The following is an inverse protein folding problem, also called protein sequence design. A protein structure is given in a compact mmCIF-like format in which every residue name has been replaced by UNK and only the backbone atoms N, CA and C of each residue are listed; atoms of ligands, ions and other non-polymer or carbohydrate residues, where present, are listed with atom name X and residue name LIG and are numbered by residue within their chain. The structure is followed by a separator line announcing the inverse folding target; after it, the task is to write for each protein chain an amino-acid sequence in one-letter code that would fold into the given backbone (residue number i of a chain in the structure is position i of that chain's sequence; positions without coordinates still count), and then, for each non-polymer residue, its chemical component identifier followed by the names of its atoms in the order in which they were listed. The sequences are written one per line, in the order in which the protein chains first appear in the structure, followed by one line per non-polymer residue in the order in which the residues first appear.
data_IF_831274382119
#
_entry.id   IF_831274382119
#
_cell.length_a   1.000
_cell.length_b   1.000
_cell.length_c   1.000
_cell.angle_alpha   90.00
_cell.angle_beta   90.00
_cell.angle_gamma   90.00
#
_symmetry.space_group_name_H-M   'P 1'
#
loop_
_entity.id
_entity.type
_entity.pdbx_description
1 polymer ?
#
# COMPACT_ATOMS: atom_id res chain seq x y z
N UNK A 1 9.95 -12.16 47.97
CA UNK A 1 11.12 -12.14 48.70
C UNK A 1 11.96 -13.08 48.26
N UNK A 2 13.44 -12.80 48.56
CA UNK A 2 14.47 -13.59 48.05
C UNK A 2 14.79 -13.27 46.15
N UNK A 3 16.20 -13.38 45.59
CA UNK A 3 17.08 -13.08 46.44
C UNK A 3 18.28 -11.94 44.88
N UNK A 4 18.76 -11.62 45.71
CA UNK A 4 20.13 -10.39 45.41
C UNK A 4 21.03 -11.69 45.40
N UNK A 5 21.05 -12.34 44.08
CA UNK A 5 22.51 -12.99 43.78
C UNK A 5 22.38 -13.79 42.24
N UNK A 6 22.82 -12.58 40.83
CA UNK A 6 23.22 -12.62 39.91
C UNK A 6 23.79 -11.72 39.04
N UNK A 7 24.48 -10.63 39.64
CA UNK A 7 25.11 -9.36 39.08
C UNK A 7 26.52 -9.35 38.75
N UNK A 8 27.21 -10.39 38.64
CA UNK A 8 28.50 -10.62 38.61
C UNK A 8 28.79 -11.78 37.19
N UNK A 9 28.42 -11.41 36.03
CA UNK A 9 28.80 -12.62 35.09
C UNK A 9 28.62 -12.07 33.82
N UNK A 10 28.89 -10.60 33.33
CA UNK A 10 28.51 -9.80 32.46
C UNK A 10 29.58 -9.24 30.98
N UNK A 11 30.79 -9.12 32.58
CA UNK A 11 32.28 -8.65 32.20
C UNK A 11 32.96 -9.83 31.30
N UNK A 12 32.82 -10.24 30.25
CA UNK A 12 33.55 -11.18 29.42
C UNK A 12 32.94 -11.32 28.00
N UNK A 13 33.14 -10.37 27.05
CA UNK A 13 33.55 -10.86 25.63
C UNK A 13 33.30 -9.76 24.60
N UNK A 14 34.04 -8.81 24.75
CA UNK A 14 34.18 -8.26 23.52
C UNK A 14 34.40 -8.61 22.41
N UNK A 15 34.71 -8.67 20.95
CA UNK A 15 35.30 -8.45 19.85
C UNK A 15 35.60 -9.99 19.40
N UNK A 16 34.79 -10.27 18.41
CA UNK A 16 36.09 -10.00 17.08
C UNK A 16 34.93 -10.73 15.63
N UNK A 17 35.28 -9.18 14.75
CA UNK A 17 35.14 -9.83 12.97
C UNK A 17 33.34 -9.72 12.51
N UNK A 18 33.31 -8.57 11.89
CA UNK A 18 33.68 -7.96 10.90
C UNK A 18 33.04 -8.48 9.56
N UNK A 19 31.85 -8.41 9.07
CA UNK A 19 31.61 -8.12 7.49
C UNK A 19 30.96 -6.78 7.44
N UNK A 20 31.32 -6.51 6.22
CA UNK A 20 30.79 -5.63 5.57
C UNK A 20 29.46 -5.49 5.07
N UNK A 21 28.56 -3.85 5.14
CA UNK A 21 27.14 -3.38 4.60
C UNK A 21 27.45 -3.03 3.84
N UNK A 22 28.46 -3.03 2.97
CA UNK A 22 28.26 -2.50 1.59
C UNK A 22 28.05 -3.82 0.40
N UNK A 23 27.52 -4.72 0.51
CA UNK A 23 27.35 -6.10 -0.02
C UNK A 23 25.97 -6.52 -0.53
N UNK A 24 24.87 -5.72 0.48
CA UNK A 24 23.26 -5.76 0.25
C UNK A 24 22.95 -4.65 -0.76
N UNK A 25 23.92 -3.66 -1.24
CA UNK A 25 23.07 -2.66 -2.13
C UNK A 25 23.70 -2.78 -3.57
N UNK A 26 24.65 -3.98 -3.74
CA UNK A 26 25.16 -4.10 -4.91
C UNK A 26 24.23 -5.79 -5.96
N UNK A 27 23.60 -6.07 -5.28
CA UNK A 27 22.34 -7.43 -5.70
C UNK A 27 21.18 -7.25 -6.04
N UNK A 28 20.61 -5.63 -5.31
CA UNK A 28 19.77 -5.29 -6.37
C UNK A 28 19.54 -4.32 -7.11
N UNK A 29 20.62 -4.59 -7.84
CA UNK A 29 20.79 -3.65 -9.24
C UNK A 29 21.30 -4.48 -10.30
N UNK A 30 21.05 -5.76 -10.33
CA UNK A 30 21.60 -7.12 -11.32
C UNK A 30 20.20 -7.35 -11.68
N UNK A 31 19.04 -7.42 -11.27
CA UNK A 31 17.85 -8.11 -11.72
C UNK A 31 16.58 -7.00 -12.64
N UNK A 32 17.46 -5.87 -13.45
CA UNK A 32 16.41 -4.93 -14.20
C UNK A 32 17.54 -4.97 -15.31
N UNK A 33 17.67 -6.08 -16.19
CA UNK A 33 18.62 -6.14 -17.49
C UNK A 33 18.14 -7.03 -17.86
N UNK A 34 16.89 -7.03 -19.05
CA UNK A 34 16.86 -7.94 -20.25
C UNK A 34 15.04 -7.65 -20.39
N UNK A 35 14.93 -6.76 -21.37
CA UNK A 35 14.04 -6.59 -22.64
C UNK A 35 14.06 -5.39 -22.70
N UNK A 36 14.17 -5.32 -23.93
CA UNK A 36 14.11 -4.15 -25.24
C UNK A 36 13.13 -3.38 -25.32
N UNK A 37 12.56 -2.22 -25.75
CA UNK A 37 11.83 -1.63 -26.40
C UNK A 37 12.34 0.14 -25.65
N UNK A 38 13.21 1.22 -26.65
CA UNK A 38 13.11 2.13 -26.22
C UNK A 38 12.06 3.31 -27.04
N UNK A 39 11.21 4.54 -26.61
CA UNK A 39 11.23 5.09 -27.19
C UNK A 39 12.21 6.44 -27.87
N UNK A 40 12.55 6.46 -28.94
CA UNK A 40 13.08 7.51 -29.16
C UNK A 40 11.99 9.28 -28.89
N UNK A 41 13.02 10.00 -28.03
CA UNK A 41 12.19 11.13 -27.93
C UNK A 41 12.72 12.27 -28.09
N UNK A 42 12.99 13.21 -29.28
CA UNK A 42 14.00 14.54 -29.57
C UNK A 42 13.61 15.75 -28.65
N UNK A 43 14.96 16.22 -27.94
CA UNK A 43 15.02 17.34 -27.20
C UNK A 43 14.42 18.38 -28.09
N UNK A 44 13.87 18.51 -28.33
CA UNK A 44 13.25 20.29 -28.79
C UNK A 44 13.70 21.45 -27.22
N UNK A 45 15.35 22.35 -27.45
CA UNK A 45 15.73 23.39 -27.47
C UNK A 45 14.76 24.30 -26.22
N UNK A 46 15.11 24.41 -24.84
CA UNK A 46 14.78 25.70 -24.22
C UNK A 46 15.68 26.26 -22.83
N UNK A 47 16.58 27.37 -23.81
CA UNK A 47 17.57 27.68 -22.70
C UNK A 47 17.49 27.69 -21.48
N UNK A 48 18.73 27.59 -21.14
CA UNK A 48 19.23 27.96 -19.87
C UNK A 48 19.36 29.42 -19.16
N UNK A 49 18.54 29.81 -17.96
CA UNK A 49 19.37 30.86 -17.62
C UNK A 49 18.72 31.01 -15.95
N UNK A 50 20.52 30.71 -15.70
CA UNK A 50 20.86 31.16 -14.53
C UNK A 50 20.87 32.25 -13.56
N UNK A 51 19.73 32.36 -12.38
CA UNK A 51 19.96 33.08 -11.27
C UNK A 51 19.81 33.03 -10.01
N UNK A 52 20.63 32.82 -8.97
CA UNK A 52 20.92 32.85 -7.92
C UNK A 52 20.22 33.38 -6.81
N UNK A 53 19.36 32.81 -6.11
CA UNK A 53 19.17 33.45 -4.40
C UNK A 53 18.91 32.16 -3.86
N UNK A 54 19.08 32.26 -2.86
CA UNK A 54 19.09 31.41 -1.45
C UNK A 54 17.48 31.61 -0.67
N UNK A 55 17.04 30.21 -0.73
CA UNK A 55 15.89 30.45 0.20
C UNK A 55 16.06 28.65 0.76
N UNK A 56 16.33 28.39 1.77
CA UNK A 56 16.54 26.84 1.65
C UNK A 56 14.92 26.63 2.59
N UNK A 57 13.95 26.28 1.72
CA UNK A 57 12.96 25.86 2.16
C UNK A 57 13.18 24.40 0.91
N UNK A 58 12.54 23.18 2.13
CA UNK A 58 12.84 21.64 1.70
C UNK A 58 11.47 21.80 0.44
N UNK A 59 11.69 21.91 -0.88
CA UNK A 59 11.07 21.25 -1.95
C UNK A 59 10.59 19.75 -1.55
N UNK A 60 9.16 19.95 -1.38
CA UNK A 60 8.40 18.58 -0.97
C UNK A 60 8.67 18.09 -2.54
N UNK A 61 9.59 17.37 -2.59
CA UNK A 61 9.49 16.72 -4.10
C UNK A 61 8.74 15.80 -4.71
N UNK A 62 7.57 15.35 -3.79
CA UNK A 62 6.38 14.33 -3.52
C UNK A 62 5.41 14.68 -5.05
N UNK A 63 5.42 15.78 -5.46
CA UNK A 63 4.29 16.27 -6.72
C UNK A 63 4.77 16.27 -8.08
N UNK A 64 6.27 15.51 -7.86
CA UNK A 64 6.30 15.59 -9.58
C UNK A 64 6.27 14.13 -10.39
N UNK A 65 6.06 13.32 -9.05
CA UNK A 65 6.51 11.60 -10.32
C UNK A 65 4.62 11.33 -10.70
N UNK A 66 4.19 11.18 -11.65
CA UNK A 66 3.02 11.28 -12.55
C UNK A 66 2.23 10.01 -11.84
N UNK A 67 0.84 9.83 -11.41
CA UNK A 67 0.77 7.90 -10.93
C UNK A 67 0.22 7.35 -12.26
N UNK A 68 0.06 6.34 -12.95
CA UNK A 68 -0.16 5.84 -13.78
C UNK A 68 -1.35 4.84 -13.59
N UNK A 69 -2.39 4.75 -14.15
CA UNK A 69 -3.45 4.15 -14.34
C UNK A 69 -3.60 3.27 -15.54
N UNK A 70 -4.14 1.83 -15.24
CA UNK A 70 -4.57 1.09 -16.27
C UNK A 70 -6.14 1.53 -17.08
N UNK A 71 -6.41 2.09 -17.98
CA UNK A 71 -7.73 1.59 -18.55
C UNK A 71 -8.08 0.61 -19.92
N UNK A 72 -9.25 -0.01 -19.72
CA UNK A 72 -9.64 -1.09 -20.44
C UNK A 72 -10.75 -0.37 -21.67
N UNK A 73 -10.75 -1.25 -22.62
CA UNK A 73 -11.71 -1.20 -23.72
C UNK A 73 -12.62 -2.78 -23.08
N UNK A 74 -13.92 -3.06 -24.32
CA UNK A 74 -14.54 -3.75 -24.03
C UNK A 74 -14.12 -5.17 -24.69
N UNK A 75 -13.16 -5.00 -25.50
CA UNK A 75 -12.24 -6.00 -25.78
C UNK A 75 -11.39 -6.43 -25.15
N UNK A 76 -11.00 -5.70 -23.84
CA UNK A 76 -9.89 -6.31 -22.91
C UNK A 76 -8.36 -5.68 -23.39
N UNK A 77 -8.50 -5.00 -24.49
CA UNK A 77 -7.13 -4.36 -24.67
C UNK A 77 -7.12 -2.94 -23.39
N UNK A 78 -6.02 -2.94 -23.39
CA UNK A 78 -5.67 -1.45 -22.43
C UNK A 78 -4.48 -0.99 -22.83
N UNK A 79 -4.85 0.17 -21.87
CA UNK A 79 -3.39 1.29 -22.67
C UNK A 79 -3.01 1.90 -20.97
N UNK A 80 -1.64 2.65 -20.41
CA UNK A 80 -1.63 2.95 -19.38
C UNK A 80 -1.64 4.71 -19.56
N UNK A 81 -1.77 5.30 -18.56
CA UNK A 81 -2.21 6.48 -18.46
C UNK A 81 -1.24 7.60 -17.80
N UNK A 82 -0.66 8.17 -17.95
CA UNK A 82 0.47 8.74 -16.74
C UNK A 82 -0.86 10.16 -16.42
N UNK A 83 -1.24 10.22 -15.31
CA UNK A 83 -2.29 11.46 -14.68
C UNK A 83 -1.46 12.22 -12.97
N UNK A 84 -2.13 13.11 -13.36
CA UNK A 84 -1.74 13.94 -11.71
C UNK A 84 -2.85 13.77 -10.98
N UNK A 85 -3.22 14.18 -9.71
CA UNK A 85 -3.94 14.24 -8.80
C UNK A 85 -4.95 15.26 -8.94
N UNK A 86 -5.22 15.99 -9.86
CA UNK A 86 -6.09 16.83 -10.81
C UNK A 86 -6.64 16.45 -11.86
N UNK A 87 -6.21 15.40 -12.39
CA UNK A 87 -6.50 14.46 -13.48
C UNK A 87 -7.81 14.17 -13.16
N UNK A 88 -9.27 14.85 -14.39
CA UNK A 88 -10.32 14.76 -14.05
C UNK A 88 -10.60 13.19 -14.90
N UNK A 89 -12.20 12.44 -14.62
CA UNK A 89 -12.00 11.46 -15.51
C UNK A 89 -12.61 11.93 -16.76
N UNK A 90 -13.43 13.38 -16.88
CA UNK A 90 -13.40 13.73 -18.01
C UNK A 90 -12.01 13.67 -19.24
N UNK A 91 -11.17 13.85 -18.58
CA UNK A 91 -9.56 14.16 -19.03
C UNK A 91 -8.59 12.96 -19.31
N UNK A 92 -9.42 11.99 -18.56
CA UNK A 92 -8.69 10.81 -18.84
C UNK A 92 -9.65 10.24 -19.75
N UNK A 93 -11.05 10.40 -20.19
CA UNK A 93 -12.08 9.78 -21.36
C UNK A 93 -11.05 10.21 -22.81
N UNK A 94 -10.86 12.13 -22.34
CA UNK A 94 -10.33 12.59 -23.57
C UNK A 94 -8.95 11.89 -24.42
N UNK A 95 -8.18 11.53 -23.03
CA UNK A 95 -6.66 11.36 -23.62
C UNK A 95 -6.96 9.70 -23.78
N UNK A 96 -8.06 8.87 -23.44
CA UNK A 96 -8.33 7.60 -23.66
C UNK A 96 -8.58 7.19 -25.38
N UNK A 97 -9.62 8.48 -25.66
CA UNK A 97 -10.19 8.24 -27.06
C UNK A 97 -8.96 8.43 -27.67
N UNK A 98 -8.18 9.56 -27.77
CA UNK A 98 -7.26 9.85 -28.40
C UNK A 98 -6.14 8.78 -28.71
N UNK A 99 -5.91 8.74 -27.48
CA UNK A 99 -4.83 7.28 -27.64
C UNK A 99 -5.08 5.38 -28.14
N UNK A 100 -6.40 5.05 -28.04
CA UNK A 100 -7.22 4.36 -28.24
C UNK A 100 -7.55 4.25 -30.03
N UNK A 101 -6.96 5.64 -30.53
CA UNK A 101 -7.17 5.81 -32.14
C UNK A 101 -8.90 5.63 -32.34
N UNK A 102 -9.80 5.85 -31.44
CA UNK A 102 -11.02 6.11 -31.01
C UNK A 102 -11.66 7.09 -32.33
N UNK A 103 -11.77 6.77 -33.67
CA UNK A 103 -12.39 8.02 -34.80
C UNK A 103 -13.54 7.57 -34.98
N UNK A 104 -14.67 8.71 -35.41
CA UNK A 104 -15.98 8.51 -35.71
C UNK A 104 -15.74 8.46 -37.48
N UNK A 105 -16.56 7.25 -37.70
CA UNK A 105 -16.59 7.56 -39.03
C UNK A 105 -17.06 8.52 -40.30
N UNK A 106 -18.01 9.29 -39.39
CA UNK A 106 -17.95 10.17 -39.71
C UNK A 106 -17.08 11.86 -39.64
N UNK A 107 -16.04 11.73 -39.54
CA UNK A 107 -14.84 12.55 -39.26
C UNK A 107 -13.83 13.14 -40.40
N UNK A 108 -14.40 13.60 -41.37
CA UNK A 108 -13.74 14.75 -42.09
C UNK A 108 -13.48 16.06 -41.43
N UNK A 109 -12.98 16.52 -41.28
CA UNK A 109 -12.06 17.65 -40.55
C UNK A 109 -13.37 18.73 -39.89
N UNK A 110 -14.11 18.64 -38.81
CA UNK A 110 -14.75 19.58 -37.70
C UNK A 110 -14.47 19.24 -36.32
N UNK A 111 -13.99 19.96 -35.58
CA UNK A 111 -13.99 19.98 -34.32
C UNK A 111 -15.06 20.16 -33.47
N UNK A 112 -16.15 19.89 -34.05
CA UNK A 112 -17.68 19.77 -33.64
C UNK A 112 -17.41 18.16 -33.05
N UNK A 113 -17.68 17.51 -33.97
CA UNK A 113 -17.32 16.02 -34.05
C UNK A 113 -16.95 15.51 -32.79
N UNK A 114 -15.90 16.05 -32.58
CA UNK A 114 -14.40 15.57 -31.49
C UNK A 114 -15.56 15.55 -30.12
N UNK A 115 -15.96 16.72 -29.85
CA UNK A 115 -16.97 17.16 -28.48
C UNK A 115 -18.02 16.40 -28.74
N UNK A 116 -18.62 15.55 -30.05
CA UNK A 116 -19.89 14.35 -29.80
C UNK A 116 -19.63 13.19 -29.67
N UNK A 117 -18.32 13.07 -29.93
CA UNK A 117 -17.63 11.96 -29.66
C UNK A 117 -17.31 11.20 -27.87
N UNK A 118 -16.34 12.22 -27.49
CA UNK A 118 -16.79 12.88 -26.06
C UNK A 118 -17.83 12.42 -25.65
N UNK A 119 -18.83 12.80 -25.87
CA UNK A 119 -20.04 12.80 -24.93
C UNK A 119 -20.98 11.07 -24.56
N UNK A 120 -20.32 10.59 -26.29
CA UNK A 120 -20.54 8.98 -26.12
C UNK A 120 -19.82 8.50 -25.40
N UNK A 121 -18.59 8.58 -24.76
CA UNK A 121 -18.04 7.82 -23.89
C UNK A 121 -18.02 8.13 -22.46
N UNK A 122 -17.76 7.20 -21.91
CA UNK A 122 -17.47 7.95 -19.91
C UNK A 122 -16.44 6.58 -19.03
N UNK A 123 -15.77 7.00 -18.44
CA UNK A 123 -15.36 6.25 -17.63
C UNK A 123 -16.10 5.64 -16.78
N UNK A 124 -15.90 4.08 -16.65
CA UNK A 124 -16.52 3.65 -15.47
C UNK A 124 -15.66 2.37 -14.80
N UNK A 125 -15.92 2.50 -13.34
CA UNK A 125 -15.10 1.36 -12.62
C UNK A 125 -16.51 0.62 -12.80
N UNK A 126 -14.90 -0.68 -13.09
CA UNK A 126 -15.92 -2.07 -12.26
C UNK A 126 -15.30 -2.76 -11.24
N UNK A 127 -15.66 -2.86 -9.87
CA UNK A 127 -15.41 -3.60 -9.28
C UNK A 127 -16.05 -5.47 -9.11
N UNK A 128 -15.35 -5.97 -8.15
CA UNK A 128 -15.49 -7.52 -8.28
C UNK A 128 -16.03 -7.93 -6.46
N UNK A 129 -17.07 -7.71 -6.32
CA UNK A 129 -17.62 -8.38 -4.96
C UNK A 129 -18.54 -9.40 -4.78
N UNK A 130 -18.40 -10.47 -4.03
CA UNK A 130 -18.94 -11.24 -3.35
C UNK A 130 -19.63 -12.32 -4.64
N UNK A 131 -19.03 -12.67 -5.36
CA UNK A 131 -19.47 -13.38 -6.85
C UNK A 131 -20.69 -11.92 -7.60
N UNK A 132 -20.15 -10.70 -7.58
CA UNK A 132 -21.36 -10.12 -8.28
C UNK A 132 -19.82 -9.02 -8.98
N UNK A 133 -20.51 -9.08 -10.54
CA UNK A 133 -19.45 -7.53 -10.94
C UNK A 133 -20.52 -6.40 -10.83
N UNK A 134 -19.94 -5.01 -10.25
CA UNK A 134 -20.58 -3.73 -10.05
C UNK A 134 -20.13 -3.19 -11.19
N UNK A 135 -20.90 -2.43 -11.70
CA UNK A 135 -20.40 -1.43 -12.75
C UNK A 135 -20.69 -0.07 -12.34
N UNK A 136 -20.00 0.89 -12.03
CA UNK A 136 -20.68 2.23 -11.80
C UNK A 136 -20.41 3.18 -12.74
N UNK A 137 -20.63 4.12 -13.78
CA UNK A 137 -20.03 4.89 -14.25
C UNK A 137 -19.37 6.50 -13.13
N UNK A 138 -18.22 6.86 -13.36
CA UNK A 138 -17.42 8.08 -13.13
C UNK A 138 -17.90 9.48 -13.15
N UNK A 139 -18.70 10.12 -12.58
CA UNK A 139 -18.92 11.72 -13.16
C UNK A 139 -17.55 12.39 -13.72
N UNK A 140 -18.12 13.08 -14.66
CA UNK A 140 -16.58 13.63 -15.30
C UNK A 140 -15.71 14.12 -14.76
N UNK A 141 -16.12 14.90 -13.23
CA UNK A 141 -15.31 15.92 -12.67
C UNK A 141 -14.76 15.15 -11.12
N UNK A 142 -14.80 13.73 -11.40
CA UNK A 142 -14.27 13.43 -10.13
C UNK A 142 -12.60 13.28 -11.03
N UNK A 143 -11.69 13.71 -9.81
CA UNK A 143 -10.61 13.70 -9.83
C UNK A 143 -9.77 12.37 -8.62
N UNK A 144 -8.57 12.57 -8.57
CA UNK A 144 -7.53 11.57 -8.02
C UNK A 144 -8.02 10.04 -8.23
N UNK A 145 -7.91 10.01 -9.21
CA UNK A 145 -8.69 8.65 -9.54
C UNK A 145 -7.59 7.36 -9.09
N UNK A 146 -6.43 7.48 -9.29
CA UNK A 146 -5.50 6.66 -9.11
C UNK A 146 -5.84 6.15 -7.30
N UNK A 147 -5.99 7.21 -6.69
CA UNK A 147 -6.17 6.74 -5.15
C UNK A 147 -7.21 6.47 -4.77
N UNK A 148 -8.50 6.65 -5.98
CA UNK A 148 -9.89 5.69 -5.63
C UNK A 148 -10.00 4.81 -6.19
N UNK A 149 -9.39 4.22 -7.31
CA UNK A 149 -9.69 2.32 -7.81
C UNK A 149 -9.27 1.42 -6.38
N UNK A 150 -10.15 0.58 -6.08
CA UNK A 150 -9.98 -0.40 -5.14
C UNK A 150 -9.34 -1.58 -5.99
N UNK A 151 -8.49 -2.27 -4.75
CA UNK A 151 -7.22 -3.43 -5.53
C UNK A 151 -7.96 -4.20 -6.39
N UNK A 152 -9.63 -4.45 -5.87
CA UNK A 152 -9.91 -5.55 -6.86
C UNK A 152 -10.92 -4.99 -7.75
N UNK A 153 -10.48 -3.41 -8.67
CA UNK A 153 -11.11 -3.38 -9.63
C UNK A 153 -10.37 -2.51 -10.81
N UNK A 154 -11.13 -2.14 -12.10
CA UNK A 154 -10.39 -1.89 -12.82
C UNK A 154 -11.52 -0.24 -13.95
N UNK A 155 -10.75 0.51 -14.34
CA UNK A 155 -11.36 1.05 -15.01
C UNK A 155 -11.21 0.59 -16.50
N UNK A 156 -12.44 1.12 -17.27
CA UNK A 156 -12.99 1.10 -18.48
C UNK A 156 -13.90 2.29 -19.42
N UNK A 157 -12.91 2.48 -20.87
CA UNK A 157 -13.40 2.97 -21.20
C UNK A 157 -15.12 2.40 -21.93
N UNK A 158 -16.07 2.96 -21.84
CA UNK A 158 -17.52 2.53 -22.24
C UNK A 158 -18.04 3.63 -23.08
N UNK A 159 -18.26 3.19 -24.31
CA UNK A 159 -19.38 3.35 -25.01
C UNK A 159 -20.80 3.47 -24.79
N UNK A 160 -21.40 4.97 -24.80
CA UNK A 160 -22.96 4.74 -24.10
C UNK A 160 -23.79 4.10 -24.69
N UNK A 161 -23.66 4.41 -26.08
CA UNK A 161 -24.58 3.87 -27.10
C UNK A 161 -24.34 2.66 -27.14
N UNK A 162 -23.37 1.90 -26.89
CA UNK A 162 -22.96 0.41 -27.12
C UNK A 162 -23.81 -0.39 -25.88
N UNK A 163 -23.87 -1.85 -26.25
CA UNK A 163 -24.42 -2.66 -25.60
C UNK A 163 -23.65 -3.55 -24.55
N UNK A 164 -22.74 -3.42 -25.26
CA UNK A 164 -21.64 -4.47 -25.44
C UNK A 164 -21.12 -5.00 -23.57
N UNK A 165 -20.78 -5.90 -23.12
CA UNK A 165 -20.13 -6.13 -21.68
C UNK A 165 -18.80 -5.31 -21.34
N UNK A 166 -18.32 -4.55 -20.40
CA UNK A 166 -17.23 -4.55 -20.53
C UNK A 166 -16.09 -5.84 -20.07
N UNK A 167 -16.76 -6.74 -19.46
CA UNK A 167 -16.17 -8.07 -18.68
C UNK A 167 -16.82 -9.27 -19.01
N UNK A 168 -16.48 -10.42 -19.98
CA UNK A 168 -16.73 -11.50 -20.53
C UNK A 168 -17.32 -11.87 -19.03
N UNK A 169 -17.86 -13.41 -19.08
CA UNK A 169 -18.36 -13.97 -18.01
C UNK A 169 -17.47 -14.91 -17.98
N UNK A 170 -16.55 -15.61 -18.76
CA UNK A 170 -15.20 -16.34 -18.63
C UNK A 170 -13.89 -15.47 -18.00
N UNK A 171 -13.83 -14.44 -18.23
CA UNK A 171 -12.97 -13.30 -17.26
C UNK A 171 -13.34 -13.16 -15.49
N UNK A 172 -14.60 -13.09 -15.66
CA UNK A 172 -15.28 -12.09 -14.44
C UNK A 172 -14.67 -13.30 -13.51
N UNK A 173 -14.25 -14.44 -13.70
CA UNK A 173 -14.04 -15.27 -12.73
C UNK A 173 -12.75 -15.39 -12.37
N UNK A 174 -11.92 -15.02 -13.27
CA UNK A 174 -10.86 -14.75 -13.01
C UNK A 174 -10.12 -13.32 -12.26
N UNK A 175 -11.20 -12.74 -12.73
CA UNK A 175 -10.85 -11.28 -12.13
C UNK A 175 -11.02 -11.11 -10.90
N UNK A 176 -12.16 -12.30 -10.29
CA UNK A 176 -12.96 -11.73 -9.15
C UNK A 176 -11.58 -12.95 -8.15
N UNK A 177 -10.71 -14.00 -8.72
CA UNK A 177 -9.76 -14.66 -7.98
C UNK A 177 -8.59 -13.79 -8.22
N UNK A 178 -7.85 -13.17 -9.35
CA UNK A 178 -6.90 -12.11 -8.87
C UNK A 178 -7.34 -11.31 -8.23
N UNK A 179 -8.19 -10.46 -8.01
CA UNK A 179 -9.23 -9.70 -6.98
C UNK A 179 -9.21 -9.90 -5.64
N UNK A 180 -8.39 -11.19 -5.11
CA UNK A 180 -8.58 -12.28 -4.36
C UNK A 180 -7.20 -12.06 -3.14
N UNK A 181 -6.64 -11.01 -2.73
CA UNK A 181 -5.06 -10.77 -2.56
C UNK A 181 -5.72 -11.90 -1.01
N UNK A 182 -4.75 -12.84 -0.43
CA UNK A 182 -5.03 -13.51 0.74
C UNK A 182 -3.25 -13.01 1.64
N UNK A 183 -3.61 -12.68 2.93
CA UNK A 183 -2.56 -12.23 3.40
C UNK A 183 -1.26 -13.12 3.38
N UNK A 184 -1.47 -14.02 3.08
CA UNK A 184 -0.30 -15.02 2.64
C UNK A 184 0.78 -15.02 1.58
N UNK A 185 -0.09 -14.27 0.94
CA UNK A 185 0.45 -13.71 -0.66
C UNK A 185 1.29 -12.57 -0.46
N UNK A 186 1.29 -11.73 0.20
CA UNK A 186 1.94 -10.65 0.99
C UNK A 186 3.02 -11.06 1.17
N UNK A 187 4.16 -9.85 1.09
CA UNK A 187 5.67 -10.34 1.64
C UNK A 187 5.34 -10.01 3.04
N UNK A 188 6.35 -10.45 3.84
CA UNK A 188 6.65 -9.62 4.95
C UNK A 188 7.54 -8.72 5.14
N UNK A 189 8.02 -8.45 4.51
CA UNK A 189 9.10 -7.15 4.25
C UNK A 189 8.15 -6.01 4.18
N UNK A 190 8.01 -6.44 3.42
CA UNK A 190 7.02 -5.06 2.63
C UNK A 190 5.53 -4.98 2.95
N UNK A 191 4.96 -5.53 4.01
CA UNK A 191 4.12 -5.54 4.90
C UNK A 191 4.42 -4.32 6.43
N UNK A 192 5.93 -4.95 6.61
CA UNK A 192 6.85 -4.25 7.41
C UNK A 192 7.08 -2.93 7.15
N UNK A 193 7.20 -2.86 6.28
CA UNK A 193 8.21 -1.34 5.51
C UNK A 193 6.49 -0.45 5.84
N UNK A 194 5.44 -0.82 5.07
CA UNK A 194 4.05 -0.39 4.87
C UNK A 194 3.78 0.71 6.51
N UNK A 195 3.93 -0.74 6.95
CA UNK A 195 3.07 -0.34 8.72
C UNK A 195 4.15 0.85 9.51
N UNK A 196 5.74 0.49 8.86
CA UNK A 196 6.78 1.85 9.56
C UNK A 196 6.56 2.96 8.93
N UNK A 197 6.04 3.24 7.46
CA UNK A 197 6.02 4.16 6.68
C UNK A 197 4.46 5.10 7.51
N UNK A 198 3.31 4.14 7.52
CA UNK A 198 2.24 4.93 7.91
C UNK A 198 2.13 5.53 9.93
N UNK A 199 3.22 4.61 10.28
CA UNK A 199 3.30 4.67 11.75
C UNK A 199 4.23 5.81 11.72
N UNK A 200 5.45 5.91 11.33
CA UNK A 200 6.23 7.38 11.14
C UNK A 200 5.26 8.51 10.24
N UNK A 201 4.26 8.33 9.55
CA UNK A 201 4.07 9.97 9.00
C UNK A 201 2.77 10.08 9.62
N UNK A 202 2.21 9.44 10.49
CA UNK A 202 1.14 9.81 11.53
C UNK A 202 2.00 10.58 12.86
N UNK A 203 2.85 9.68 13.19
CA UNK A 203 4.15 10.48 14.44
C UNK A 203 4.48 11.83 14.48
N UNK A 204 5.25 11.74 12.90
CA UNK A 204 5.77 12.65 12.40
C UNK A 204 5.00 14.46 11.91
N UNK A 205 3.43 14.02 11.95
CA UNK A 205 2.39 15.02 12.09
C UNK A 205 1.85 15.73 13.79
N UNK A 206 2.24 14.96 14.40
CA UNK A 206 1.75 15.19 16.14
C UNK A 206 2.49 16.29 16.53
N UNK A 207 1.60 17.51 17.19
CA UNK A 207 2.55 18.69 17.37
C UNK A 207 2.97 18.42 18.25
N UNK A 208 3.72 18.93 19.34
CA UNK A 208 4.43 19.14 20.39
C UNK A 208 3.42 19.39 21.31
N UNK A 209 2.60 20.91 20.90
CA UNK A 209 1.47 21.17 22.05
C UNK A 209 0.14 20.23 22.15
N UNK A 210 -0.14 19.31 21.36
CA UNK A 210 -0.62 17.97 21.61
C UNK A 210 -0.49 17.05 22.70
N UNK A 211 1.02 17.00 23.18
CA UNK A 211 1.46 16.42 24.15
C UNK A 211 1.82 16.87 24.83
N UNK A 212 2.05 18.50 25.49
CA UNK A 212 1.72 18.95 26.52
C UNK A 212 -0.23 18.92 27.29
N UNK A 213 -1.13 19.25 25.86
CA UNK A 213 -2.09 19.01 26.04
C UNK A 213 -2.78 17.66 26.72
N UNK A 214 -2.31 16.63 26.53
CA UNK A 214 -2.58 15.25 26.93
C UNK A 214 -2.13 14.97 27.96
N UNK A 215 -0.66 15.53 28.31
CA UNK A 215 -0.26 14.77 29.22
C UNK A 215 -0.29 16.10 30.78
N UNK A 216 -0.99 17.36 30.39
CA UNK A 216 -1.67 18.13 31.40
C UNK A 216 -2.78 18.08 31.64
N UNK A 217 -3.44 17.44 30.97
CA UNK A 217 -4.81 17.31 30.60
C UNK A 217 -5.69 18.49 30.43
N UNK A 218 -4.98 19.61 29.48
CA UNK A 218 -5.47 20.89 29.43
C UNK A 218 -6.60 20.79 28.77
N UNK A 219 -7.06 21.92 28.11
CA UNK A 219 -8.30 21.92 27.38
C UNK A 219 -7.93 23.15 26.32
N UNK A 220 -7.60 22.57 25.78
CA UNK A 220 -6.75 24.01 24.55
C UNK A 220 -8.34 23.81 23.26
N UNK A 221 -8.57 24.79 22.65
CA UNK A 221 -9.39 25.13 21.52
C UNK A 221 -8.92 24.19 20.24
N UNK A 222 -7.56 23.81 20.24
CA UNK A 222 -7.06 22.67 19.37
C UNK A 222 -6.78 21.33 19.57
N UNK A 223 -6.89 20.55 20.64
CA UNK A 223 -6.66 19.50 21.30
C UNK A 223 -5.83 18.38 20.90
N UNK A 224 -6.13 17.65 20.98
CA UNK A 224 -5.06 16.48 20.18
C UNK A 224 -5.12 15.53 19.46
N UNK A 225 -5.63 16.06 18.50
CA UNK A 225 -6.21 15.17 17.23
C UNK A 225 -5.23 13.99 16.41
N UNK A 226 -4.03 14.25 16.28
CA UNK A 226 -2.94 13.96 15.49
C UNK A 226 -2.80 12.67 16.62
N UNK A 227 -2.76 12.98 17.99
CA UNK A 227 -2.11 12.40 18.90
C UNK A 227 -3.03 11.23 19.05
N UNK A 228 -4.14 11.43 19.21
CA UNK A 228 -5.30 10.25 19.77
C UNK A 228 -5.43 9.34 18.50
N UNK A 229 -5.25 9.79 17.30
CA UNK A 229 -5.35 8.78 16.39
C UNK A 229 -4.04 7.88 16.46
N UNK A 230 -2.78 8.18 16.60
CA UNK A 230 -1.55 7.64 17.21
C UNK A 230 -1.49 6.78 18.40
N UNK A 231 -2.04 7.15 19.16
CA UNK A 231 -2.51 6.23 20.39
C UNK A 231 -4.10 4.82 19.97
N UNK A 232 -4.61 5.28 18.88
CA UNK A 232 -6.03 4.46 18.56
C UNK A 232 -4.68 3.31 17.85
N UNK A 233 -3.54 3.72 16.76
CA UNK A 233 -3.13 2.96 15.75
C UNK A 233 -2.84 1.17 16.29
N UNK A 234 -1.57 1.32 17.66
CA UNK A 234 -1.53 -0.11 17.60
C UNK A 234 -3.09 -1.08 18.22
N UNK A 235 -3.96 -0.25 18.79
CA UNK A 235 -4.96 -1.24 18.92
C UNK A 235 -5.84 -1.56 17.12
N UNK A 236 -6.07 -0.87 16.55
CA UNK A 236 -6.12 -1.09 15.51
C UNK A 236 -5.08 -2.51 14.66
N UNK A 237 -4.38 -2.16 14.85
CA UNK A 237 -3.25 -2.89 14.50
C UNK A 237 -3.02 -4.71 15.43
N UNK A 238 -3.36 -4.34 16.41
CA UNK A 238 -3.34 -5.49 17.39
C UNK A 238 -5.15 -6.17 16.75
N UNK A 239 -5.79 -5.35 16.95
CA UNK A 239 -7.33 -6.07 16.67
C UNK A 239 -7.13 -7.00 14.82
N UNK A 240 -6.62 -6.27 14.01
CA UNK A 240 -6.14 -6.83 12.70
C UNK A 240 -5.59 -8.25 12.78
N UNK A 241 -4.62 -8.40 13.96
CA UNK A 241 -3.57 -9.16 13.97
C UNK A 241 -4.43 -10.58 14.64
N UNK A 242 -5.42 -10.34 15.45
CA UNK A 242 -6.69 -11.16 16.16
C UNK A 242 -7.08 -11.36 15.07
N UNK A 243 -7.91 -10.56 14.08
CA UNK A 243 -9.08 -10.68 13.32
C UNK A 243 -8.61 -11.69 12.03
N UNK A 244 -7.01 -11.23 11.54
CA UNK A 244 -6.55 -12.04 10.47
C UNK A 244 -6.78 -13.92 10.80
N UNK A 245 -6.32 -14.11 11.92
CA UNK A 245 -5.59 -15.30 12.82
C UNK A 245 -6.95 -15.99 13.05
N UNK A 246 -8.19 -15.09 13.41
CA UNK A 246 -9.51 -16.11 13.84
C UNK A 246 -10.37 -16.03 12.23
N UNK A 247 -10.20 -15.62 11.36
CA UNK A 247 -11.31 -15.81 10.39
C UNK A 247 -10.60 -16.80 9.50
N UNK A 248 -9.38 -17.50 9.46
CA UNK A 248 -8.94 -18.52 8.39
C UNK A 248 -9.26 -19.84 9.21
N UNK A 249 -9.72 -20.33 8.60
CA UNK A 249 -10.82 -21.90 9.26
C UNK A 249 -9.78 -22.63 9.00
N UNK A 250 -8.94 -22.83 7.92
CA UNK A 250 -7.85 -24.10 7.95
C UNK A 250 -6.67 -24.01 8.79
N UNK A 251 -7.07 -25.14 9.71
CA UNK A 251 -5.52 -25.21 10.20
C UNK A 251 -4.03 -25.23 10.24
N UNK A 252 -3.75 -25.53 8.74
CA UNK A 252 -2.42 -25.18 8.42
C UNK A 252 -2.55 -24.12 7.77
N UNK A 253 -3.04 -23.46 7.40
CA UNK A 253 -3.30 -21.79 6.42
C UNK A 253 -2.79 -21.11 7.71
N UNK A 254 -3.96 -21.55 8.88
CA UNK A 254 -3.86 -20.42 10.68
C UNK A 254 -2.26 -20.40 10.84
N UNK A 255 -2.02 -21.40 10.89
CA UNK A 255 -0.18 -21.72 11.37
C UNK A 255 0.36 -21.12 10.81
N UNK A 256 0.30 -21.16 9.42
CA UNK A 256 1.22 -20.08 8.42
C UNK A 256 0.90 -18.34 8.71
N UNK A 257 -0.13 -18.35 9.02
CA UNK A 257 -0.38 -16.65 9.10
C UNK A 257 0.53 -16.24 10.90
N UNK A 258 0.10 -17.21 11.79
CA UNK A 258 0.82 -16.67 12.80
C UNK A 258 2.15 -16.49 12.63
N UNK A 259 2.52 -17.68 11.69
CA UNK A 259 4.21 -17.55 11.44
C UNK A 259 4.38 -16.48 10.69
N UNK A 260 3.49 -16.08 9.97
CA UNK A 260 3.59 -14.59 9.33
C UNK A 260 3.51 -13.72 9.71
N UNK A 261 2.52 -13.40 10.90
CA UNK A 261 2.82 -12.27 11.91
C UNK A 261 3.93 -12.36 12.74
N UNK A 262 4.54 -13.04 13.27
CA UNK A 262 6.19 -13.42 13.90
C UNK A 262 7.26 -12.76 13.11
N UNK A 263 6.90 -13.16 11.53
CA UNK A 263 7.76 -12.80 10.66
C UNK A 263 7.91 -10.95 10.56
N UNK A 264 6.82 -10.99 10.79
CA UNK A 264 6.55 -9.19 10.59
C UNK A 264 6.72 -8.39 11.81
N UNK A 265 6.32 -8.76 12.74
CA UNK A 265 6.96 -8.36 13.77
C UNK A 265 8.52 -8.56 14.33
N UNK A 266 9.00 -8.96 14.04
CA UNK A 266 10.12 -9.31 14.36
C UNK A 266 11.13 -8.15 13.37
N UNK A 267 10.35 -7.99 11.96
CA UNK A 267 11.19 -6.89 10.64
C UNK A 267 10.82 -5.38 11.35
N UNK A 268 9.35 -5.34 11.99
CA UNK A 268 9.37 -4.03 13.20
C UNK A 268 10.35 -3.36 13.81
N UNK A 269 10.81 -5.02 14.53
CA UNK A 269 11.68 -4.74 16.17
C UNK A 269 12.85 -3.91 15.10
N UNK A 270 13.49 -4.70 14.04
CA UNK A 270 14.62 -4.90 13.51
C UNK A 270 14.23 -3.34 12.71
N UNK A 271 13.86 -2.72 12.26
CA UNK A 271 13.22 -1.26 11.95
C UNK A 271 13.16 -0.59 13.00
N UNK A 272 13.05 -0.87 13.92
CA UNK A 272 13.21 0.23 15.04
C UNK A 272 11.21 0.99 15.44
N UNK A 273 10.67 0.18 14.22
CA UNK A 273 9.58 0.02 14.70
C UNK A 273 8.39 0.04 16.01
N UNK A 274 9.03 -0.14 16.94
CA UNK A 274 8.36 -0.71 18.51
C UNK A 274 6.78 -0.78 18.83
N UNK A 275 5.92 0.04 18.07
CA UNK A 275 4.44 0.48 17.88
C UNK A 275 3.87 -0.54 17.45
N UNK A 276 4.33 -1.07 16.09
CA UNK A 276 3.32 -1.89 15.42
C UNK A 276 3.81 -3.47 15.53
N UNK A 277 5.18 -3.53 16.22
CA UNK A 277 6.22 -4.42 17.15
C UNK A 277 4.91 -5.27 18.16
N UNK A 278 4.72 -4.39 18.99
CA UNK A 278 4.26 -4.36 19.98
C UNK A 278 2.55 -4.56 20.23
N UNK A 279 2.47 -4.36 19.20
CA UNK A 279 0.51 -4.19 18.51
C UNK A 279 0.23 -5.62 18.31
N UNK A 280 1.16 -5.85 17.01
CA UNK A 280 1.40 -7.35 16.32
C UNK A 280 1.44 -8.35 17.49
N UNK A 281 2.65 -8.32 18.91
CA UNK A 281 2.70 -9.14 19.58
C UNK A 281 1.83 -9.39 20.81
N UNK A 282 1.26 -7.86 20.96
CA UNK A 282 0.02 -7.97 21.81
C UNK A 282 -1.02 -8.88 21.34
N UNK A 283 -1.50 -8.89 20.00
CA UNK A 283 -2.67 -9.73 18.76
C UNK A 283 -2.38 -11.12 19.47
N UNK A 284 -1.00 -12.01 18.84
CA UNK A 284 -0.81 -12.90 18.83
C UNK A 284 -0.72 -13.14 20.61
N UNK A 285 -0.25 -12.30 21.71
CA UNK A 285 -0.76 -13.24 22.75
C UNK A 285 -2.29 -12.91 23.75
N UNK A 286 -2.88 -12.74 22.95
CA UNK A 286 -4.62 -12.13 23.06
C UNK A 286 -5.02 -13.50 22.95
N UNK A 287 -6.05 -13.94 24.40
CA UNK A 287 -6.72 -14.92 24.63
C UNK A 287 -7.03 -15.15 23.65
N UNK A 288 -8.02 -14.69 22.85
CA UNK A 288 -8.46 -15.56 21.35
C UNK A 288 -7.43 -16.11 20.82
N UNK A 289 -6.21 -15.89 20.52
CA UNK A 289 -4.93 -16.44 19.73
C UNK A 289 -4.67 -17.72 20.31
N UNK A 290 -4.09 -17.06 21.99
CA UNK A 290 -3.34 -18.40 23.05
C UNK A 290 -4.14 -19.78 22.83
N UNK A 291 -5.62 -19.23 22.75
CA UNK A 291 -6.34 -20.66 23.03
C UNK A 291 -6.50 -21.90 22.32
N UNK A 292 -5.54 -21.26 20.86
CA UNK A 292 -5.88 -22.31 19.83
C UNK A 292 -4.50 -22.76 20.16
N UNK A 293 -4.38 -24.42 20.82
CA UNK A 293 -3.20 -25.05 21.20
C UNK A 293 -3.14 -25.84 19.91
N UNK A 294 -3.91 -26.47 19.00
CA UNK A 294 -3.38 -27.46 18.34
C UNK A 294 -2.98 -26.27 16.74
N UNK A 295 -3.13 -25.03 16.58
CA UNK A 295 -2.58 -23.95 15.82
C UNK A 295 -1.45 -24.10 16.43
N UNK A 296 -1.00 -23.47 17.23
CA UNK A 296 -0.07 -23.15 17.51
C UNK A 296 1.44 -24.64 17.73
N UNK A 297 0.81 -25.72 17.98
CA UNK A 297 1.35 -26.77 17.65
C UNK A 297 2.13 -26.75 16.41
N UNK A 298 1.69 -26.81 15.57
CA UNK A 298 1.63 -26.77 13.58
C UNK A 298 2.84 -25.91 13.43
N UNK A 299 2.89 -24.46 14.41
CA UNK A 299 3.83 -23.57 14.05
C UNK A 299 5.31 -23.95 14.06
N UNK A 300 6.21 -23.58 13.05
CA UNK A 300 7.23 -24.18 13.58
C UNK A 300 8.38 -24.08 15.01
N UNK A 301 8.89 -24.50 15.89
CA UNK A 301 9.09 -24.07 17.01
C UNK A 301 10.34 -23.09 16.95
N UNK A 302 11.13 -23.00 15.50
CA UNK A 302 12.29 -21.95 15.69
C UNK A 302 10.87 -20.41 16.16
N UNK A 303 10.04 -20.33 15.57
CA UNK A 303 9.49 -19.16 15.56
C UNK A 303 8.56 -19.28 16.63
N UNK A 304 8.40 -20.17 17.06
CA UNK A 304 7.36 -19.97 18.91
C UNK A 304 8.61 -19.40 19.82
N UNK A 305 9.75 -20.00 19.94
CA UNK A 305 11.18 -19.41 20.40
C UNK A 305 11.62 -17.81 20.14
N UNK A 306 11.54 -17.77 19.31
CA UNK A 306 11.67 -15.94 18.24
C UNK A 306 10.39 -15.56 19.76
N UNK A 307 9.23 -15.92 19.15
CA UNK A 307 8.39 -15.00 19.91
C UNK A 307 8.51 -15.15 21.36
N UNK A 308 8.55 -16.60 22.32
CA UNK A 308 8.68 -15.98 23.63
C UNK A 308 10.10 -15.90 24.35
N UNK A 309 10.71 -15.79 23.29
CA UNK A 309 12.30 -15.21 23.74
C UNK A 309 12.80 -13.98 23.39
N UNK A 310 12.10 -13.32 22.62
CA UNK A 310 12.42 -12.19 21.73
C UNK A 310 11.34 -10.96 22.72
N UNK A 311 10.51 -11.49 22.77
CA UNK A 311 9.27 -10.00 23.29
C UNK A 311 8.37 -10.78 24.02
N UNK A 312 8.43 -12.03 25.08
CA UNK A 312 7.60 -11.79 26.22
C UNK A 312 8.71 -11.62 27.60
N UNK A 313 10.33 -12.62 27.41
CA UNK A 313 11.43 -12.43 27.84
C UNK A 313 11.97 -11.02 27.89
N UNK A 314 11.74 -10.42 26.93
CA UNK A 314 12.81 -9.23 26.77
C UNK A 314 12.03 -7.92 26.78
N UNK A 315 11.13 -7.70 27.87
CA UNK A 315 10.93 -6.57 28.16
C UNK A 315 10.39 -6.57 29.33
#
# INVERSE_FOLDING_TARGET
MCNKKQLNELDSIDNDNGLDSSVLSLQANRLFNRSTSNPDLSPSSISSKSMSSSTNAPINDDNYSPFVIKVYRSDQSFKYFPLHKETTAKQVVMLAISEFGIVDPSSYSSSRVEFDLLRCYSLCEVSFEHNAIKQKRLPDHIDNLPERLPINARYYLKNNHSTETLVPDHLSNELLREGRTSFLQLDSLEICAQLTLRDFALFKSIQTTEYIDHVFKLKSGYGIPQLEKFLKLPNEEMYWTITEIMRENNLVQRSKVIKHFIKIAKCCKDMKNFNSMFAIVSGLDHKSVQRLQSTWERVPDKHKKTFEVSFIIGV
#
